data_IF_177033420630
#
_entry.id   IF_177033420630
#
_cell.length_a   1.000
_cell.length_b   1.000
_cell.length_c   1.000
_cell.angle_alpha   90.00
_cell.angle_beta   90.00
_cell.angle_gamma   90.00
#
_symmetry.space_group_name_H-M   'P 1'
#
loop_
_entity.id
_entity.type
_entity.pdbx_description
1 polymer ?
#
# COMPACT_ATOMS: atom_id res chain seq x y z
N UNK A 1 21.12 6.09 -33.26
CA UNK A 1 20.02 6.20 -32.33
C UNK A 1 18.61 7.04 -31.79
N UNK A 2 18.96 8.53 -32.83
CA UNK A 2 17.82 8.88 -32.98
C UNK A 2 16.15 8.29 -33.12
N UNK A 3 16.83 7.36 -34.03
CA UNK A 3 15.50 6.50 -34.85
C UNK A 3 14.89 5.61 -33.93
N UNK A 4 15.61 5.00 -32.53
CA UNK A 4 15.74 4.07 -31.66
C UNK A 4 14.72 4.81 -30.89
N UNK A 5 15.49 6.37 -30.20
CA UNK A 5 14.66 6.80 -29.58
C UNK A 5 13.19 7.39 -30.08
N UNK A 6 13.31 8.17 -31.29
CA UNK A 6 11.62 8.45 -31.96
C UNK A 6 10.87 6.99 -31.79
N UNK A 7 11.11 5.81 -32.22
CA UNK A 7 10.50 4.89 -32.25
C UNK A 7 10.13 4.17 -30.80
N UNK A 8 10.70 4.55 -29.71
CA UNK A 8 10.00 4.35 -28.31
C UNK A 8 9.48 5.58 -28.06
N UNK A 9 9.52 6.74 -27.81
CA UNK A 9 8.71 7.35 -27.89
C UNK A 9 7.14 6.95 -28.94
N UNK A 10 7.17 6.74 -29.59
CA UNK A 10 5.71 6.10 -30.17
C UNK A 10 5.39 5.36 -29.66
N UNK A 11 5.89 4.61 -28.60
CA UNK A 11 5.15 3.64 -27.74
C UNK A 11 4.96 4.27 -26.45
N UNK A 12 4.86 5.69 -26.50
CA UNK A 12 5.21 6.24 -24.58
C UNK A 12 2.97 5.75 -24.65
N UNK A 13 2.08 6.10 -25.57
CA UNK A 13 0.77 6.01 -24.88
C UNK A 13 0.30 4.92 -24.98
N UNK A 14 0.64 4.23 -25.82
CA UNK A 14 0.49 2.34 -25.97
C UNK A 14 1.10 1.54 -24.66
N UNK A 15 1.96 2.00 -24.24
CA UNK A 15 2.94 1.64 -22.84
C UNK A 15 1.74 2.09 -21.50
N UNK A 16 1.74 3.20 -21.75
CA UNK A 16 0.65 3.59 -20.79
C UNK A 16 -0.51 3.09 -20.68
N UNK A 17 -1.12 2.83 -21.73
CA UNK A 17 -2.16 2.19 -21.61
C UNK A 17 -2.55 0.93 -20.92
N UNK A 18 -1.47 0.07 -21.73
CA UNK A 18 -1.00 -1.37 -21.16
C UNK A 18 -0.74 -0.99 -19.78
N UNK A 19 -0.05 -0.41 -18.79
CA UNK A 19 0.52 0.25 -17.78
C UNK A 19 -0.97 -0.02 -17.20
N UNK A 20 -1.99 1.05 -17.19
CA UNK A 20 -3.14 1.29 -17.03
C UNK A 20 -4.18 -0.12 -16.60
N UNK A 21 -3.93 -0.81 -17.32
CA UNK A 21 -4.80 -2.26 -17.95
C UNK A 21 -4.38 -2.90 -16.39
N UNK A 22 -3.34 -2.84 -16.58
CA UNK A 22 -2.59 -3.85 -15.15
C UNK A 22 -2.65 -3.23 -13.57
N UNK A 23 -2.49 -1.83 -13.55
CA UNK A 23 -2.90 -1.57 -12.86
C UNK A 23 -3.87 -0.90 -11.91
N UNK A 24 -5.22 -0.59 -12.51
CA UNK A 24 -6.16 -0.56 -12.05
C UNK A 24 -6.42 -1.87 -11.56
N UNK A 25 -6.81 -3.07 -12.01
CA UNK A 25 -7.04 -4.12 -11.26
C UNK A 25 -6.36 -4.76 -10.35
N UNK A 26 -4.77 -4.44 -10.10
CA UNK A 26 -4.14 -4.67 -8.71
C UNK A 26 -4.18 -3.72 -8.08
N UNK A 27 -4.50 -2.38 -8.24
CA UNK A 27 -4.42 -1.62 -7.12
C UNK A 27 -6.24 -1.99 -6.39
N UNK A 28 -6.70 -2.28 -7.27
CA UNK A 28 -8.10 -2.76 -6.35
C UNK A 28 -8.38 -3.80 -5.64
N UNK A 29 -7.04 -4.93 -6.05
CA UNK A 29 -7.00 -6.07 -5.28
C UNK A 29 -6.56 -5.91 -4.05
N UNK A 30 -4.98 -4.61 -4.25
CA UNK A 30 -4.52 -3.83 -2.93
C UNK A 30 -5.13 -3.65 -1.98
N UNK A 31 -6.60 -2.45 -2.91
CA UNK A 31 -7.14 -1.80 -1.55
C UNK A 31 -8.68 -3.06 -0.86
N UNK A 32 -8.66 -4.18 -1.68
CA UNK A 32 -9.37 -5.30 -1.02
C UNK A 32 -8.46 -6.17 -0.32
N UNK A 33 -7.31 -5.51 -0.06
CA UNK A 33 -6.21 -6.51 0.63
C UNK A 33 -5.54 -6.09 2.10
N UNK A 34 -6.09 -4.76 2.15
CA UNK A 34 -5.92 -3.90 3.46
C UNK A 34 -6.92 -3.91 3.94
N UNK A 35 -8.57 -3.67 2.90
CA UNK A 35 -9.72 -3.58 4.06
C UNK A 35 -9.93 -5.35 4.64
N UNK A 36 -9.95 -6.32 4.10
CA UNK A 36 -9.60 -7.40 4.79
C UNK A 36 -8.77 -7.89 5.86
N UNK A 37 -7.42 -7.04 5.77
CA UNK A 37 -6.46 -7.33 6.60
C UNK A 37 -6.92 -6.27 8.16
N UNK A 38 -7.30 -5.38 7.79
CA UNK A 38 -7.75 -4.22 8.90
C UNK A 38 -8.99 -4.88 9.47
N UNK A 39 -9.98 -5.84 8.70
CA UNK A 39 -11.54 -5.91 9.00
C UNK A 39 -11.22 -7.43 10.05
N UNK A 40 -10.03 -8.49 10.00
CA UNK A 40 -9.94 -9.14 10.09
C UNK A 40 -9.21 -9.88 11.51
N UNK A 41 -9.12 -10.28 12.21
CA UNK A 41 -7.87 -10.07 13.50
C UNK A 41 -6.92 -10.79 13.38
N UNK A 42 -7.42 -12.07 12.26
CA UNK A 42 -6.47 -13.66 12.33
C UNK A 42 -5.35 -12.85 11.54
N UNK A 43 -5.44 -11.42 10.90
CA UNK A 43 -4.14 -10.96 9.76
C UNK A 43 -3.87 -10.06 10.81
N UNK A 44 -3.86 -9.70 12.38
CA UNK A 44 -3.35 -8.51 12.98
C UNK A 44 -1.72 -9.42 13.48
N UNK A 45 -0.93 -9.87 12.38
CA UNK A 45 0.46 -9.78 12.29
C UNK A 45 1.07 -9.33 12.42
N UNK A 46 2.54 -8.62 12.35
CA UNK A 46 3.63 -7.80 12.49
C UNK A 46 3.57 -7.61 10.42
N UNK A 47 3.94 -9.10 9.74
CA UNK A 47 3.75 -9.32 8.33
C UNK A 47 2.95 -8.07 7.84
N UNK A 48 1.62 -8.89 8.26
CA UNK A 48 0.28 -8.34 6.88
C UNK A 48 0.24 -6.55 7.82
N UNK A 49 1.11 -6.08 9.14
CA UNK A 49 1.03 -4.49 9.27
C UNK A 49 2.08 -4.22 8.51
N UNK A 50 3.48 -4.41 8.15
CA UNK A 50 4.39 -4.06 7.31
C UNK A 50 3.85 -4.01 5.72
N UNK A 51 2.90 -5.42 4.92
CA UNK A 51 2.56 -5.32 4.48
C UNK A 51 1.18 -4.17 3.78
N UNK A 52 0.63 -4.05 5.02
CA UNK A 52 0.22 -2.59 4.32
C UNK A 52 0.37 -1.48 4.44
N UNK A 53 1.39 -1.38 5.46
CA UNK A 53 2.44 0.24 5.16
C UNK A 53 3.02 0.21 4.08
N UNK A 54 3.37 -0.96 3.25
CA UNK A 54 3.85 -0.88 1.94
C UNK A 54 3.11 -0.75 0.78
N UNK A 55 1.87 -0.92 1.01
CA UNK A 55 0.54 -1.18 -0.09
C UNK A 55 -0.25 0.28 0.03
N UNK A 56 0.22 1.20 1.25
CA UNK A 56 -0.61 2.44 1.25
C UNK A 56 0.91 3.36 0.59
N UNK A 57 1.43 2.94 0.39
CA UNK A 57 2.65 3.78 -0.19
C UNK A 57 2.96 3.53 -1.24
N UNK A 58 2.72 2.24 -1.99
CA UNK A 58 2.57 1.97 -3.54
C UNK A 58 1.44 2.53 -3.74
N UNK A 59 -0.16 2.41 -3.39
CA UNK A 59 -1.05 3.39 -3.87
C UNK A 59 -0.70 4.83 -3.63
N UNK A 60 -0.03 5.49 -2.73
CA UNK A 60 0.20 6.65 -3.18
C UNK A 60 1.00 6.94 -3.91
N UNK A 61 2.06 5.79 -4.72
CA UNK A 61 2.95 6.39 -5.50
C UNK A 61 2.70 6.46 -6.79
N UNK A 62 1.42 5.66 -6.92
CA UNK A 62 0.69 5.60 -8.23
C UNK A 62 -0.20 6.44 -8.42
N UNK A 63 -1.10 6.95 -7.39
CA UNK A 63 -1.61 8.02 -7.42
C UNK A 63 -1.00 9.54 -8.09
N UNK A 64 -0.08 9.37 -7.47
CA UNK A 64 1.56 10.23 -7.66
C UNK A 64 2.06 10.67 -9.28
N UNK A 65 2.38 9.32 -9.52
CA UNK A 65 2.16 9.17 -11.12
C UNK A 65 1.12 9.27 -11.69
N UNK A 66 0.14 8.70 -11.52
CA UNK A 66 -1.11 9.45 -12.32
C UNK A 66 -1.19 10.60 -12.62
N UNK A 67 -1.52 11.58 -11.37
CA UNK A 67 -0.95 13.35 -11.43
C UNK A 67 -0.16 13.83 -11.97
N UNK A 68 0.99 13.59 -11.79
CA UNK A 68 2.22 14.19 -12.54
C UNK A 68 2.46 13.72 -13.59
N UNK A 69 2.42 12.46 -13.99
CA UNK A 69 2.92 12.16 -15.68
C UNK A 69 1.45 11.12 -16.58
N UNK A 70 1.19 10.46 -15.78
CA UNK A 70 0.15 9.47 -17.03
C UNK A 70 -1.24 10.67 -17.64
N UNK A 71 -1.82 11.20 -17.07
CA UNK A 71 -2.99 11.86 -17.26
C UNK A 71 -2.37 13.26 -17.84
N UNK A 72 -1.36 13.90 -17.58
CA UNK A 72 -0.73 15.00 -18.42
C UNK A 72 -0.23 14.34 -20.35
N UNK A 73 0.08 12.84 -20.08
CA UNK A 73 0.60 12.26 -21.19
C UNK A 73 -0.73 11.90 -21.71
N UNK A 74 -1.77 11.52 -21.58
CA UNK A 74 -3.08 11.26 -21.70
C UNK A 74 -3.96 11.88 -22.71
N UNK A 75 -4.63 13.13 -21.56
CA UNK A 75 -5.75 14.18 -21.81
C UNK A 75 -4.72 15.78 -21.34
N UNK A 76 -3.85 15.99 -21.83
CA UNK A 76 -2.73 16.61 -21.42
C UNK A 76 -3.72 18.46 -21.71
N UNK A 77 -3.83 18.05 -23.10
CA UNK A 77 -4.71 19.28 -23.77
C UNK A 77 -6.08 19.87 -23.08
N UNK A 78 -6.86 18.69 -22.36
CA UNK A 78 -7.89 19.40 -21.19
C UNK A 78 -7.22 19.75 -19.63
N UNK A 79 -6.16 18.73 -19.71
CA UNK A 79 -5.57 19.38 -18.03
C UNK A 79 -4.47 20.25 -18.23
N UNK A 80 -3.97 20.67 -18.71
CA UNK A 80 -3.38 22.10 -18.85
C UNK A 80 -3.94 23.21 -18.44
N UNK A 81 -5.49 23.81 -18.68
CA UNK A 81 -6.05 24.79 -18.67
C UNK A 81 -5.88 25.02 -16.91
N UNK A 82 -6.57 23.29 -16.61
CA UNK A 82 -7.15 23.39 -15.09
C UNK A 82 -5.74 23.60 -14.30
N UNK A 83 -4.23 22.62 -14.80
CA UNK A 83 -2.69 22.78 -14.03
C UNK A 83 -2.54 24.21 -14.11
N UNK A 84 -2.43 24.77 -15.21
CA UNK A 84 -1.81 25.88 -15.24
C UNK A 84 -2.55 27.15 -14.32
N UNK A 85 -3.39 26.88 -14.05
CA UNK A 85 -3.90 27.49 -12.70
C UNK A 85 -3.94 27.14 -10.91
N UNK A 86 -2.96 26.48 -10.70
CA UNK A 86 -2.70 25.27 -9.69
C UNK A 86 -1.61 26.47 -9.17
N UNK A 87 -1.46 26.43 -8.07
CA UNK A 87 -0.40 27.25 -6.97
C UNK A 87 0.93 25.85 -7.49
N UNK A 88 2.07 26.75 -7.31
CA UNK A 88 3.40 26.27 -7.38
C UNK A 88 3.06 24.83 -6.49
N UNK A 89 2.83 24.17 -4.83
CA UNK A 89 2.88 23.68 -4.37
C UNK A 89 2.24 22.33 -5.05
N UNK A 90 0.84 22.70 -5.29
CA UNK A 90 0.25 21.72 -5.60
C UNK A 90 1.10 20.86 -6.89
N UNK A 91 1.48 22.10 -8.15
CA UNK A 91 2.74 21.38 -9.04
C UNK A 91 3.28 20.42 -8.42
N UNK A 92 4.02 20.50 -7.23
CA UNK A 92 5.13 19.72 -6.81
C UNK A 92 5.06 18.68 -5.98
N UNK A 93 3.36 18.34 -5.63
CA UNK A 93 3.04 17.32 -5.38
C UNK A 93 3.35 15.78 -5.73
N UNK A 94 3.08 16.07 -6.80
CA UNK A 94 3.54 14.53 -7.34
C UNK A 94 5.08 14.64 -7.89
N UNK A 95 5.79 15.31 -8.01
CA UNK A 95 7.44 14.93 -7.50
C UNK A 95 8.21 14.80 -6.14
N UNK A 96 7.60 15.31 -4.91
CA UNK A 96 7.44 15.01 -3.49
C UNK A 96 6.58 13.78 -3.30
N UNK A 97 5.62 13.17 -4.05
CA UNK A 97 5.19 11.91 -3.58
C UNK A 97 5.81 10.93 -4.55
N UNK A 98 6.81 11.14 -5.57
CA UNK A 98 7.82 10.29 -5.99
C UNK A 98 8.80 10.26 -5.55
N UNK A 99 9.50 10.96 -4.62
CA UNK A 99 10.56 11.11 -3.89
C UNK A 99 10.14 10.03 -2.55
N UNK A 100 8.72 10.78 -2.23
CA UNK A 100 8.75 10.09 -0.45
C UNK A 100 8.20 8.77 -0.79
N UNK A 101 7.44 8.29 -1.51
CA UNK A 101 6.78 6.73 -1.65
C UNK A 101 8.21 5.73 -1.88
N UNK A 102 9.15 6.37 -3.00
CA UNK A 102 10.04 5.29 -3.57
C UNK A 102 11.25 5.46 -2.13
N UNK A 103 11.55 6.16 -1.64
CA UNK A 103 12.41 5.93 0.12
C UNK A 103 11.80 5.12 1.05
N UNK A 104 10.40 5.59 1.36
CA UNK A 104 9.31 4.80 2.46
C UNK A 104 9.48 3.19 1.81
N UNK A 105 9.40 3.66 0.46
CA UNK A 105 9.23 1.91 0.04
C UNK A 105 10.33 0.99 0.67
N UNK A 106 11.75 1.50 -0.32
CA UNK A 106 12.30 1.06 0.09
C UNK A 106 13.12 0.62 1.59
N UNK A 107 12.71 1.47 2.65
CA UNK A 107 12.70 1.43 4.36
C UNK A 107 11.36 -0.03 4.05
N UNK A 108 10.20 0.02 3.92
CA UNK A 108 9.41 -0.91 4.50
C UNK A 108 9.84 -2.08 3.96
N UNK A 109 10.30 -2.25 2.58
CA UNK A 109 10.96 -3.68 2.18
C UNK A 109 12.28 -4.02 2.90
N UNK A 110 13.00 -3.26 3.35
CA UNK A 110 14.17 -3.29 4.82
C UNK A 110 13.10 -4.37 5.46
N UNK A 111 12.48 -3.58 6.15
CA UNK A 111 11.26 -4.07 7.25
C UNK A 111 10.86 -5.48 6.94
N UNK A 112 10.37 -5.72 5.86
CA UNK A 112 9.62 -6.99 5.63
C UNK A 112 10.45 -8.15 5.15
N UNK A 113 11.85 -7.65 4.85
CA UNK A 113 13.01 -8.58 4.87
C UNK A 113 13.75 -8.73 6.64
N UNK A 114 13.81 -7.99 7.52
CA UNK A 114 13.93 -8.24 8.94
C UNK A 114 13.28 -8.84 9.56
N UNK A 115 11.69 -8.90 9.11
CA UNK A 115 11.12 -9.44 9.54
C UNK A 115 10.54 -10.48 9.22
N UNK A 116 11.51 -11.12 8.18
CA UNK A 116 11.46 -12.68 7.92
C UNK A 116 12.44 -13.64 8.16
N UNK A 117 13.86 -12.37 8.75
CA UNK A 117 15.02 -13.19 9.12
C UNK A 117 14.74 -13.21 10.75
N UNK A 118 13.97 -12.52 11.10
CA UNK A 118 13.61 -12.43 12.95
C UNK A 118 12.54 -13.58 13.34
N UNK A 119 11.67 -13.52 12.23
CA UNK A 119 10.43 -14.80 11.95
C UNK A 119 11.49 -16.31 12.30
N UNK A 120 12.34 -16.69 10.91
CA UNK A 120 13.29 -17.64 10.97
C UNK A 120 14.70 -18.14 12.36
N UNK A 121 14.80 -16.58 12.53
CA UNK A 121 16.38 -16.92 13.51
C UNK A 121 15.86 -16.50 14.77
N UNK A 122 14.51 -16.33 15.34
CA UNK A 122 14.14 -15.78 16.47
C UNK A 122 12.49 -16.35 16.86
N UNK A 123 12.04 -17.13 16.84
CA UNK A 123 10.70 -17.53 16.38
C UNK A 123 10.01 -17.09 18.02
N UNK A 124 10.24 -17.67 18.89
CA UNK A 124 9.99 -17.52 19.89
C UNK A 124 9.64 -16.37 20.67
N UNK A 125 10.68 -14.64 20.30
CA UNK A 125 10.89 -13.49 20.75
C UNK A 125 10.03 -13.00 19.46
N UNK A 126 9.55 -12.64 18.35
CA UNK A 126 9.24 -12.20 16.84
C UNK A 126 8.47 -11.41 17.69
N UNK A 127 7.04 -11.98 17.65
CA UNK A 127 6.13 -11.76 17.79
C UNK A 127 5.62 -10.35 18.69
N UNK A 128 6.33 -10.67 20.14
CA UNK A 128 6.61 -9.55 21.13
C UNK A 128 7.15 -8.74 20.61
N UNK A 129 8.22 -8.91 20.05
CA UNK A 129 9.69 -7.69 19.56
C UNK A 129 8.81 -6.61 18.30
N UNK A 130 8.30 -7.02 17.85
CA UNK A 130 7.19 -6.05 17.02
C UNK A 130 6.62 -5.74 17.06
N UNK A 131 5.56 -6.09 17.96
CA UNK A 131 4.48 -5.60 18.30
C UNK A 131 4.74 -4.61 19.22
N UNK A 132 6.17 -4.26 20.03
CA UNK A 132 6.44 -3.36 20.36
C UNK A 132 7.22 -2.15 19.44
N UNK A 133 7.97 -2.63 18.20
CA UNK A 133 8.44 -1.93 17.52
C UNK A 133 7.52 -1.19 16.45
N UNK A 134 6.52 -2.01 15.96
CA UNK A 134 5.91 -1.70 14.43
C UNK A 134 5.67 -0.08 14.74
N UNK A 135 5.20 0.10 15.76
CA UNK A 135 4.82 1.80 15.57
C UNK A 135 5.67 3.26 15.72
N UNK A 136 6.68 2.70 16.49
CA UNK A 136 8.18 3.52 16.28
C UNK A 136 8.34 3.67 14.54
N UNK A 137 8.66 2.49 13.72
CA UNK A 137 9.08 2.36 12.87
C UNK A 137 8.01 2.39 11.63
N UNK A 138 6.69 2.41 11.65
CA UNK A 138 5.65 3.23 10.83
C UNK A 138 6.01 4.85 11.54
N UNK A 139 6.24 5.67 12.08
CA UNK A 139 6.90 6.77 11.97
C UNK A 139 7.63 6.85 11.39
N UNK A 140 8.66 6.42 11.51
CA UNK A 140 10.27 6.39 10.66
C UNK A 140 10.39 6.39 9.52
N UNK A 141 9.65 5.43 8.89
CA UNK A 141 8.93 5.08 7.50
C UNK A 141 8.44 6.48 6.97
N UNK A 142 7.75 7.04 7.81
CA UNK A 142 6.56 8.10 7.10
C UNK A 142 7.33 9.61 6.97
N UNK A 143 8.09 9.70 8.00
CA UNK A 143 9.02 11.05 8.54
C UNK A 143 10.05 11.04 7.67
N UNK A 144 11.00 9.99 7.50
CA UNK A 144 12.22 9.96 7.31
C UNK A 144 12.23 10.64 5.93
N UNK A 145 11.28 10.29 4.89
CA UNK A 145 11.31 10.48 3.77
C UNK A 145 10.52 12.20 3.54
N UNK A 146 9.97 12.58 4.38
CA UNK A 146 9.26 13.87 4.75
C UNK A 146 11.08 14.65 4.75
N UNK A 147 11.77 14.66 5.77
CA UNK A 147 12.87 15.16 5.90
C UNK A 147 14.01 15.35 4.86
N UNK A 148 13.95 14.41 3.69
CA UNK A 148 14.39 14.61 2.59
C UNK A 148 13.71 14.86 1.51
N UNK A 149 12.65 14.73 1.10
CA UNK A 149 11.77 15.09 0.09
C UNK A 149 11.06 16.50 0.27
N UNK A 150 11.15 17.40 1.09
CA UNK A 150 10.32 18.30 1.32
C UNK A 150 10.93 19.46 0.74
N UNK A 151 11.98 19.59 0.05
CA UNK A 151 12.86 20.74 -0.39
C UNK A 151 12.18 21.11 -2.06
N UNK A 152 11.30 19.88 -2.32
CA UNK A 152 11.20 20.28 -3.64
C UNK A 152 9.80 20.80 -3.66
N UNK A 153 9.29 21.52 -2.47
CA UNK A 153 8.33 22.45 -2.39
C UNK A 153 8.99 24.00 -2.89
N UNK A 154 10.42 23.98 -2.88
CA UNK A 154 10.42 25.37 -2.94
C UNK A 154 11.30 25.17 -4.42
N UNK A 155 10.73 24.51 -5.39
CA UNK A 155 11.20 24.86 -6.48
C UNK A 155 9.87 25.63 -7.58
N UNK A 156 10.24 26.47 -8.18
CA UNK A 156 9.74 27.29 -9.04
C UNK A 156 8.66 26.05 -10.53
N UNK A 157 7.71 25.41 -9.96
CA UNK A 157 7.33 24.61 -10.89
C UNK A 157 6.73 25.25 -12.21
N UNK A 158 6.87 24.75 -13.17
CA UNK A 158 6.46 25.46 -14.57
C UNK A 158 5.79 24.23 -15.15
N UNK A 159 4.89 24.19 -16.19
CA UNK A 159 4.42 23.66 -17.38
C UNK A 159 5.03 23.57 -18.52
N UNK A 160 5.79 22.62 -18.95
CA UNK A 160 6.17 22.71 -20.37
C UNK A 160 4.97 21.79 -21.26
N UNK A 161 4.44 22.68 -22.50
CA UNK A 161 3.65 21.75 -23.10
C UNK A 161 4.98 20.68 -24.79
N UNK A 162 4.97 19.26 -25.10
CA UNK A 162 5.72 19.42 -25.36
C UNK A 162 5.90 19.70 -27.29
N UNK A 163 4.47 20.02 -27.74
CA UNK A 163 4.19 20.35 -29.33
C UNK A 163 3.21 21.89 -28.66
N UNK A 164 4.05 23.13 -28.68
CA UNK A 164 2.84 24.45 -28.40
C UNK A 164 2.25 24.74 -29.43
N UNK A 165 2.64 24.22 -30.67
CA UNK A 165 1.75 24.23 -32.13
C UNK A 165 1.07 23.27 -32.75
N UNK A 166 1.11 22.26 -31.91
CA UNK A 166 0.24 21.54 -31.96
C UNK A 166 -1.52 21.37 -30.86
N UNK A 167 -2.29 21.67 -31.46
CA UNK A 167 -4.00 21.95 -30.84
C UNK A 167 -4.19 20.19 -30.60
N UNK A 168 -3.74 19.11 -31.45
CA UNK A 168 -4.56 18.02 -31.62
C UNK A 168 -3.26 17.41 -30.01
N UNK A 169 -1.82 17.34 -30.10
CA UNK A 169 -1.41 16.86 -29.30
C UNK A 169 -0.70 17.77 -28.43
N UNK A 170 -1.78 17.88 -27.29
CA UNK A 170 -1.09 19.17 -25.59
C UNK A 170 -1.04 18.17 -24.80
N UNK A 171 -0.20 17.09 -25.17
CA UNK A 171 0.32 16.45 -23.92
C UNK A 171 1.87 17.74 -23.04
N UNK A 172 1.56 17.95 -21.94
CA UNK A 172 2.64 18.71 -21.07
C UNK A 172 3.37 17.76 -19.78
N UNK A 173 4.20 18.27 -19.35
CA UNK A 173 5.18 18.01 -18.39
C UNK A 173 5.40 18.78 -17.46
N UNK A 174 5.29 18.37 -16.26
CA UNK A 174 6.05 19.42 -14.90
C UNK A 174 7.62 19.34 -15.02
N UNK A 175 7.65 20.53 -15.00
CA UNK A 175 9.05 20.73 -15.31
C UNK A 175 9.51 21.88 -14.06
N UNK A 176 10.90 21.81 -13.34
CA UNK A 176 11.51 23.42 -12.93
C UNK A 176 12.07 24.07 -13.46
N UNK A 177 11.62 25.67 -13.33
CA UNK A 177 12.16 26.84 -14.01
C UNK A 177 13.34 27.11 -13.31
N UNK A 178 14.45 27.74 -13.42
CA UNK A 178 14.85 28.55 -13.00
C UNK A 178 16.57 27.83 -12.53
N UNK A 179 18.00 27.92 -12.11
CA UNK A 179 18.63 27.45 -11.71
C UNK A 179 19.00 26.71 -10.75
N UNK A 180 17.65 26.64 -9.80
CA UNK A 180 17.69 25.14 -8.81
C UNK A 180 17.60 24.28 -9.29
N UNK A 181 18.49 23.02 -8.71
CA UNK A 181 18.45 21.62 -9.62
C UNK A 181 17.79 21.28 -8.16
N UNK A 182 16.24 21.64 -7.95
CA UNK A 182 15.60 20.59 -6.74
C UNK A 182 15.07 19.44 -7.68
N UNK A 183 14.70 18.59 -8.60
CA UNK A 183 14.84 17.61 -9.68
C UNK A 183 15.34 17.35 -9.25
N UNK A 184 16.96 17.25 -9.51
CA UNK A 184 18.23 16.72 -9.89
C UNK A 184 18.33 16.41 -7.99
N UNK A 185 18.58 17.37 -7.85
CA UNK A 185 18.39 17.00 -5.56
C UNK A 185 17.83 15.77 -5.43
N UNK A 186 16.54 15.74 -5.36
CA UNK A 186 15.43 14.79 -5.25
C UNK A 186 15.85 13.23 -5.57
N UNK A 187 16.56 13.73 -7.01
CA UNK A 187 16.93 12.33 -8.25
C UNK A 187 17.99 11.52 -7.31
N UNK A 188 18.97 12.76 -6.56
CA UNK A 188 20.32 12.24 -6.43
C UNK A 188 20.23 11.52 -5.18
N UNK A 189 19.18 12.04 -4.43
CA UNK A 189 19.32 11.60 -2.72
C UNK A 189 18.60 10.41 -2.78
N UNK A 190 17.64 10.27 -3.50
CA UNK A 190 16.87 8.75 -4.03
C UNK A 190 17.51 7.88 -4.28
N UNK A 191 19.10 8.63 -5.01
CA UNK A 191 19.59 7.33 -6.06
C UNK A 191 20.56 6.68 -4.27
N UNK A 192 21.44 7.76 -4.12
CA UNK A 192 22.16 7.91 -3.02
C UNK A 192 21.18 6.58 -1.94
N UNK A 193 20.13 7.15 -1.52
CA UNK A 193 19.10 6.09 -0.60
C UNK A 193 19.07 4.54 -1.22
N UNK A 194 18.54 4.93 -2.47
CA UNK A 194 18.35 3.40 -3.31
C UNK A 194 19.61 2.51 -2.96
N UNK A 195 20.44 3.09 -3.37
CA UNK A 195 22.10 1.95 -3.30
C UNK A 195 22.51 1.79 -1.94
N UNK A 196 22.38 2.48 -1.01
CA UNK A 196 22.07 2.09 0.36
C UNK A 196 21.13 1.04 0.88
N UNK A 197 20.52 1.07 0.80
CA UNK A 197 19.17 0.21 1.01
C UNK A 197 19.36 -1.06 0.09
N UNK A 198 19.50 -0.63 -1.51
CA UNK A 198 19.94 -2.42 -2.18
C UNK A 198 20.94 -3.07 -1.14
N UNK A 199 22.13 -2.42 -0.87
CA UNK A 199 23.04 -3.13 -0.27
C UNK A 199 22.58 -3.59 1.08
N UNK A 200 22.13 -2.94 1.94
CA UNK A 200 21.08 -3.85 3.61
C UNK A 200 20.28 -4.87 2.65
N UNK A 201 19.26 -4.67 1.93
CA UNK A 201 18.53 -5.32 1.49
C UNK A 201 19.15 -6.76 1.02
N UNK A 202 20.30 -6.94 0.33
CA UNK A 202 21.44 -7.82 -0.04
C UNK A 202 21.87 -9.00 1.02
N UNK A 203 22.30 -7.68 2.25
CA UNK A 203 22.79 -8.51 2.89
C UNK A 203 21.72 -9.25 3.88
N UNK A 204 20.83 -8.38 4.41
CA UNK A 204 19.66 -9.44 4.95
C UNK A 204 19.33 -10.20 4.41
N UNK A 205 18.90 -10.75 3.02
CA UNK A 205 18.84 -11.85 2.28
C UNK A 205 19.41 -13.05 2.47
N UNK A 206 21.20 -12.51 2.44
CA UNK A 206 21.80 -13.27 2.75
C UNK A 206 21.75 -13.98 3.88
N UNK A 207 21.47 -13.50 4.86
CA UNK A 207 21.45 -13.70 6.58
C UNK A 207 20.42 -14.37 6.63
N UNK A 208 19.31 -14.13 5.71
CA UNK A 208 17.78 -14.73 5.76
C UNK A 208 18.07 -16.35 5.03
N UNK A 209 18.60 -16.38 4.11
CA UNK A 209 18.97 -17.62 3.18
C UNK A 209 19.94 -18.55 4.33
N UNK A 210 20.70 -17.99 4.70
CA UNK A 210 21.49 -18.41 5.72
C UNK A 210 20.95 -18.99 7.13
N UNK A 211 20.35 -18.71 7.45
CA UNK A 211 19.13 -18.63 8.23
C UNK A 211 18.24 -20.18 8.86
N UNK A 212 17.59 -19.61 7.25
CA UNK A 212 16.53 -21.08 6.99
C UNK A 212 17.52 -22.26 6.44
N UNK A 213 18.44 -22.39 5.62
CA UNK A 213 19.24 -23.33 5.77
C UNK A 213 19.48 -24.43 7.09
N UNK A 214 20.26 -23.27 8.43
CA UNK A 214 20.32 -23.72 9.31
C UNK A 214 19.20 -24.60 10.06
N UNK A 215 17.90 -23.85 9.83
CA UNK A 215 16.64 -23.69 10.87
C UNK A 215 16.22 -25.35 9.36
N UNK A 216 16.41 -25.60 8.34
CA UNK A 216 16.12 -26.42 7.52
C UNK A 216 16.72 -28.16 7.76
N UNK A 217 18.14 -27.69 7.97
CA UNK A 217 18.95 -29.17 8.61
C UNK A 217 18.01 -29.64 9.99
N UNK A 218 17.90 -28.71 11.08
CA UNK A 218 16.94 -28.75 11.87
C UNK A 218 16.04 -29.52 12.04
N UNK A 219 15.07 -29.22 10.88
CA UNK A 219 13.37 -29.55 10.81
C UNK A 219 13.43 -31.08 10.27
N UNK A 220 14.42 -31.40 8.96
CA UNK A 220 14.67 -32.28 8.78
C UNK A 220 14.58 -33.65 9.29
N UNK A 221 15.37 -33.66 11.19
CA UNK A 221 15.12 -34.32 11.75
C UNK A 221 13.86 -34.55 12.52
N UNK A 222 13.11 -33.27 12.70
CA UNK A 222 11.40 -33.63 13.07
C UNK A 222 10.50 -33.69 12.42
N UNK A 223 10.67 -33.84 11.37
CA UNK A 223 9.62 -34.50 10.32
C UNK A 223 8.03 -33.42 10.36
N UNK A 224 8.75 -31.54 10.62
CA UNK A 224 6.96 -30.52 10.57
C UNK A 224 6.49 -30.22 9.33
N UNK A 225 5.80 -29.71 9.57
CA UNK A 225 4.94 -29.59 8.24
C UNK A 225 4.89 -27.78 8.06
N UNK A 226 5.13 -27.04 9.00
CA UNK A 226 5.62 -25.42 9.52
C UNK A 226 6.39 -25.17 8.06
N UNK A 227 6.83 -25.88 7.28
CA UNK A 227 8.12 -24.91 6.62
C UNK A 227 7.06 -24.57 4.76
N UNK A 228 5.94 -24.95 5.02
CA UNK A 228 5.62 -24.38 3.25
C UNK A 228 4.68 -23.23 3.61
N UNK A 229 4.47 -22.62 4.73
CA UNK A 229 3.83 -21.69 4.87
C UNK A 229 5.21 -20.07 4.59
N UNK A 230 5.93 -20.54 5.28
CA UNK A 230 7.62 -19.82 5.72
C UNK A 230 8.12 -19.93 3.91
N UNK A 231 8.58 -20.60 3.77
CA UNK A 231 8.61 -20.72 2.25
C UNK A 231 8.18 -19.86 1.37
N UNK A 232 6.78 -20.12 1.14
CA UNK A 232 5.82 -19.07 0.22
C UNK A 232 6.14 -17.80 0.52
N UNK A 233 6.09 -17.19 1.85
CA UNK A 233 6.64 -15.96 2.25
C UNK A 233 7.94 -15.33 2.40
N UNK A 234 9.07 -16.39 2.25
CA UNK A 234 10.37 -15.93 2.05
C UNK A 234 10.21 -15.84 0.26
N UNK A 235 9.72 -17.04 -0.43
CA UNK A 235 9.83 -16.54 -2.09
C UNK A 235 8.77 -14.86 -2.06
N UNK A 236 7.92 -14.61 -1.51
CA UNK A 236 7.56 -13.35 -1.79
C UNK A 236 8.16 -12.58 -1.51
N UNK A 237 9.44 -12.43 -0.37
CA UNK A 237 9.92 -11.23 -0.27
C UNK A 237 11.07 -11.19 -1.03
N UNK A 238 11.70 -12.47 -1.57
CA UNK A 238 12.54 -12.19 -2.89
C UNK A 238 12.06 -12.04 -3.74
N UNK A 239 10.78 -11.66 -4.35
CA UNK A 239 10.22 -11.57 -5.97
C UNK A 239 9.89 -10.04 -5.23
N UNK A 240 9.13 -9.65 -4.14
CA UNK A 240 9.48 -8.54 -3.62
C UNK A 240 10.75 -7.80 -3.79
N UNK A 241 12.13 -7.92 -3.04
CA UNK A 241 13.32 -7.95 -3.41
C UNK A 241 13.62 -7.08 -4.37
N UNK A 242 13.52 -8.54 -5.36
CA UNK A 242 14.37 -8.28 -6.97
C UNK A 242 13.10 -7.45 -7.86
N UNK A 243 11.86 -7.00 -7.52
CA UNK A 243 11.26 -5.94 -8.50
C UNK A 243 11.66 -4.40 -7.63
N UNK A 244 12.70 -4.63 -6.43
CA UNK A 244 13.33 -3.23 -6.10
C UNK A 244 14.31 -3.26 -6.67
N UNK A 245 14.77 -4.24 -6.50
CA UNK A 245 16.47 -3.97 -7.31
C UNK A 245 16.45 -3.84 -9.20
N UNK A 246 15.10 -4.38 -9.54
CA UNK A 246 14.94 -3.89 -10.83
C UNK A 246 14.59 -2.33 -11.15
N UNK A 247 14.03 -1.91 -9.83
CA UNK A 247 13.32 -0.56 -10.26
C UNK A 247 14.93 0.30 -10.03
N UNK A 248 15.50 -0.14 -9.03
CA UNK A 248 16.72 0.35 -8.65
C UNK A 248 17.88 1.07 -9.59
N UNK A 249 18.04 -0.60 -10.02
CA UNK A 249 18.73 -0.46 -11.30
C UNK A 249 18.04 0.12 -12.81
N UNK A 250 17.08 0.15 -12.68
CA UNK A 250 17.01 1.01 -13.90
C UNK A 250 17.39 2.81 -13.92
N UNK A 251 16.98 2.87 -12.42
CA UNK A 251 17.00 4.50 -12.13
C UNK A 251 18.60 5.00 -12.00
N UNK A 252 19.69 4.62 -11.28
CA UNK A 252 20.86 4.02 -11.63
C UNK A 252 21.29 3.83 -13.06
N UNK A 253 20.76 3.17 -13.74
CA UNK A 253 21.48 3.48 -15.80
C UNK A 253 20.68 4.79 -15.97
N UNK A 254 19.85 5.26 -15.74
CA UNK A 254 18.86 6.34 -16.05
C UNK A 254 19.62 7.57 -16.11
N UNK A 255 20.29 7.92 -14.49
CA UNK A 255 20.81 8.41 -13.89
C UNK A 255 22.90 8.88 -14.66
N UNK A 256 22.31 7.64 -14.97
CA UNK A 256 24.60 7.24 -15.60
C UNK A 256 23.98 7.84 -17.11
N UNK A 257 23.35 7.12 -17.59
CA UNK A 257 23.02 7.60 -18.79
C UNK A 257 22.39 8.84 -19.26
N UNK A 258 22.22 9.66 -18.21
CA UNK A 258 21.67 11.19 -18.11
C UNK A 258 23.06 11.85 -18.35
N UNK A 259 24.03 11.47 -18.04
CA UNK A 259 25.29 12.51 -17.46
C UNK A 259 26.12 12.37 -19.15
N UNK A 260 25.57 11.33 -19.78
CA UNK A 260 26.18 11.00 -21.07
C UNK A 260 25.76 11.47 -22.47
N UNK A 261 24.15 11.41 -22.35
CA UNK A 261 23.18 11.46 -23.26
C UNK A 261 21.40 11.72 -22.50
N UNK A 262 21.13 12.91 -22.61
CA UNK A 262 20.18 13.47 -21.75
C UNK A 262 18.95 12.97 -22.67
N UNK A 263 19.07 12.33 -23.62
CA UNK A 263 17.91 12.29 -24.82
C UNK A 263 17.64 10.65 -24.49
N UNK A 264 18.31 10.10 -23.55
CA UNK A 264 17.87 8.61 -23.39
C UNK A 264 17.32 8.77 -22.00
N UNK A 265 17.37 9.50 -21.41
CA UNK A 265 16.54 10.01 -19.99
C UNK A 265 15.28 9.60 -20.04
N UNK A 266 14.83 10.54 -21.76
CA UNK A 266 13.09 10.05 -22.29
C UNK A 266 12.29 8.71 -22.59
N UNK A 267 13.70 7.83 -23.11
CA UNK A 267 13.82 6.36 -22.93
C UNK A 267 12.69 5.77 -21.84
N UNK A 268 13.88 5.88 -20.49
CA UNK A 268 13.07 5.27 -19.63
C UNK A 268 12.23 5.97 -19.13
N UNK A 269 11.89 7.26 -19.23
CA UNK A 269 10.70 7.75 -18.45
C UNK A 269 9.36 7.30 -19.12
N UNK A 270 9.94 6.54 -20.26
CA UNK A 270 8.89 5.60 -21.31
C UNK A 270 7.99 4.27 -20.72
N UNK A 271 9.34 3.86 -20.04
CA UNK A 271 9.29 2.29 -19.67
C UNK A 271 8.80 2.48 -17.87
N UNK A 272 9.56 3.74 -17.41
CA UNK A 272 9.52 3.69 -15.51
C UNK A 272 7.73 3.56 -15.33
N UNK A 273 6.64 4.11 -15.66
CA UNK A 273 5.38 3.53 -15.28
C UNK A 273 5.05 2.25 -15.02
N UNK A 274 5.60 1.28 -16.52
CA UNK A 274 5.73 -0.11 -16.40
C UNK A 274 6.52 -1.03 -15.29
N UNK A 275 7.62 -0.48 -15.37
CA UNK A 275 8.43 -1.00 -14.43
C UNK A 275 8.24 -0.80 -13.18
N UNK A 276 8.00 0.40 -12.42
CA UNK A 276 7.35 1.12 -11.30
C UNK A 276 6.10 -0.34 -10.50
N UNK A 277 5.05 -0.13 -11.88
CA UNK A 277 3.18 -0.79 -11.44
C UNK A 277 4.03 -1.98 -11.39
N UNK A 278 4.80 -2.78 -12.07
CA UNK A 278 4.91 -4.61 -11.92
C UNK A 278 5.60 -5.10 -11.06
N UNK A 279 6.60 -4.10 -10.85
CA UNK A 279 7.30 -4.59 -9.72
C UNK A 279 6.92 -3.86 -8.00
N UNK A 280 6.03 -2.84 -7.82
CA UNK A 280 5.70 -2.13 -6.56
C UNK A 280 4.05 -2.74 -6.55
N UNK A 281 3.32 -2.28 -7.36
CA UNK A 281 1.64 -2.71 -7.17
C UNK A 281 1.75 -4.24 -7.69
N UNK A 282 1.58 -4.65 -8.62
CA UNK A 282 1.26 -6.01 -9.39
C UNK A 282 2.05 -7.07 -8.74
N UNK A 283 3.33 -7.64 -8.62
CA UNK A 283 3.86 -8.34 -8.13
C UNK A 283 3.61 -8.16 -6.52
N UNK A 284 3.89 -7.03 -5.74
CA UNK A 284 3.09 -7.70 -4.17
C UNK A 284 1.86 -7.55 -4.14
N UNK A 285 0.73 -7.58 -4.84
CA UNK A 285 -0.51 -7.94 -4.62
C UNK A 285 -0.83 -9.23 -5.30
N UNK A 286 -0.31 -9.57 -5.72
CA UNK A 286 -1.09 -11.46 -6.52
C UNK A 286 -0.06 -11.85 -6.12
N UNK A 287 1.23 -12.07 -5.34
CA UNK A 287 2.01 -12.71 -4.78
C UNK A 287 1.63 -12.45 -3.20
N UNK A 288 1.17 -11.95 -2.99
CA UNK A 288 0.26 -12.44 -1.29
C UNK A 288 -0.62 -13.20 -1.25
N UNK A 289 -1.42 -12.87 -2.75
CA UNK A 289 -2.38 -13.93 -2.95
C UNK A 289 -2.57 -15.50 -3.00
N UNK A 290 -1.32 -15.32 -3.73
CA UNK A 290 -0.60 -16.66 -4.08
C UNK A 290 -0.07 -17.05 -2.67
N UNK A 291 0.67 -16.72 -2.17
CA UNK A 291 1.23 -16.83 -0.77
C UNK A 291 0.38 -17.63 0.39
N UNK A 292 -0.57 -16.72 0.32
CA UNK A 292 -1.35 -17.57 1.48
C UNK A 292 -2.58 -17.94 1.53
N UNK A 293 -3.63 -19.26 1.05
CA UNK A 293 -4.52 -19.48 1.06
C UNK A 293 -5.30 -19.35 1.73
N UNK A 294 -5.46 -19.11 3.19
CA UNK A 294 -6.49 -18.83 4.20
C UNK A 294 -6.87 -17.55 3.84
N UNK A 295 -6.07 -16.69 3.69
CA UNK A 295 -6.08 -14.79 2.90
C UNK A 295 -6.45 -14.70 1.67
N UNK A 296 -6.39 -15.74 0.69
CA UNK A 296 -7.18 -16.17 -0.54
C UNK A 296 -8.86 -16.69 -0.11
N UNK A 297 -9.18 -17.19 0.60
CA UNK A 297 -10.31 -17.91 0.99
C UNK A 297 -10.92 -16.59 2.04
N UNK A 298 -10.39 -16.14 2.96
CA UNK A 298 -10.91 -15.13 3.47
C UNK A 298 -11.55 -13.60 2.77
N UNK A 299 -10.58 -13.20 1.73
CA UNK A 299 -10.97 -12.32 0.43
C UNK A 299 -12.08 -12.70 -0.62
N UNK A 300 -12.10 -14.14 -0.81
CA UNK A 300 -12.81 -14.72 -1.63
C UNK A 300 -14.36 -13.98 -1.10
N UNK A 301 -14.60 -14.63 0.53
CA UNK A 301 -15.31 -14.98 1.37
C UNK A 301 -16.16 -12.95 1.43
N UNK A 302 -15.25 -12.75 2.10
CA UNK A 302 -15.99 -11.23 2.23
C UNK A 302 -16.15 -10.77 1.00
N UNK A 303 -16.06 -10.48 -0.32
CA UNK A 303 -16.17 -9.83 -1.86
C UNK A 303 -17.21 -10.75 -2.04
N UNK A 304 -17.45 -12.03 -1.39
CA UNK A 304 -18.53 -13.21 -1.96
C UNK A 304 -19.92 -12.77 -1.37
N UNK A 305 -19.63 -12.42 -0.04
CA UNK A 305 -20.64 -11.73 0.90
C UNK A 305 -21.38 -10.91 0.16
N UNK A 306 -20.68 -9.74 -0.48
CA UNK A 306 -21.49 -8.31 -0.84
C UNK A 306 -22.17 -8.85 -2.01
N UNK A 307 -21.93 -9.78 -2.65
CA UNK A 307 -22.29 -10.23 -3.65
C UNK A 307 -23.95 -10.65 -3.39
N UNK A 308 -23.45 -11.42 -2.66
CA UNK A 308 -25.46 -12.26 -2.41
C UNK A 308 -26.22 -11.38 -1.52
N UNK A 309 -25.63 -10.90 -0.39
CA UNK A 309 -26.66 -9.93 0.23
C UNK A 309 -27.34 -8.60 -0.61
N UNK A 310 -26.34 -8.45 -1.75
CA UNK A 310 -26.93 -7.66 -2.95
C UNK A 310 -27.89 -8.24 -3.82
N UNK A 311 -27.60 -9.28 -3.71
CA UNK A 311 -28.88 -9.93 -4.40
C UNK A 311 -29.96 -10.59 -3.38
N UNK A 312 -29.87 -10.77 -2.40
CA UNK A 312 -31.26 -10.72 -1.78
C UNK A 312 -31.87 -9.68 -1.38
N UNK A 313 -31.25 -8.49 -0.86
CA UNK A 313 -31.86 -6.70 -0.75
C UNK A 313 -32.44 -6.54 -1.92
N UNK A 314 -32.30 -7.07 -3.28
CA UNK A 314 -33.09 -6.61 -4.83
C UNK A 314 -34.12 -7.00 -4.50
N UNK A 315 -33.92 -8.74 -4.46
CA UNK A 315 -35.32 -9.75 -4.35
C UNK A 315 -36.71 -9.18 -3.64
N UNK A 316 -36.11 -8.64 -2.61
CA UNK A 316 -37.27 -8.19 -1.30
C UNK A 316 -37.99 -6.62 -1.67
N UNK A 317 -36.64 -5.81 -2.20
CA UNK A 317 -37.24 -4.36 -3.17
C UNK A 317 -38.27 -4.83 -4.06
N UNK A 318 -37.76 -5.90 -5.04
CA UNK A 318 -39.10 -5.85 -6.26
C UNK A 318 -40.32 -6.57 -5.81
N UNK A 319 -40.55 -7.79 -4.53
CA UNK A 319 -41.28 -8.12 -3.70
C UNK A 319 -42.54 -7.03 -3.39
N UNK A 320 -42.10 -5.97 -2.53
CA UNK A 320 -42.74 -5.02 -2.18
C UNK A 320 -43.06 -4.04 -2.81
N UNK A 321 -42.59 -3.65 -4.17
CA UNK A 321 -43.68 -2.52 -5.27
C UNK A 321 -44.61 -3.67 -5.53
N UNK A 322 -45.13 -4.48 -5.42
CA UNK A 322 -46.96 -4.79 -5.81
C UNK A 322 -47.84 -5.48 -5.36
N UNK A 323 -47.73 -5.03 -3.75
CA UNK A 323 -48.54 -5.24 -2.53
C UNK A 323 -48.70 -4.18 -2.15
N UNK A 324 -50.00 -3.47 -2.36
CA UNK A 324 -51.09 -2.37 -1.04
C UNK A 324 -50.24 -1.05 -1.23
N UNK A 325 -51.46 -0.05 -1.92
CA UNK A 325 -51.74 0.77 -1.44
C UNK A 325 -52.45 1.21 -0.32
N UNK A 326 -52.03 1.88 0.06
CA UNK A 326 -52.05 2.11 1.60
C UNK A 326 -53.34 3.37 1.74
N UNK A 327 -54.58 3.55 2.48
CA UNK A 327 -55.27 4.20 2.97
C UNK A 327 -54.37 5.30 3.87
N UNK A 328 -54.78 6.50 3.46
CA UNK A 328 -53.90 7.31 4.38
C UNK A 328 -54.36 7.38 5.65
N UNK A 329 -53.40 7.39 6.47
CA UNK A 329 -53.43 7.31 8.17
C UNK A 329 -52.11 7.28 8.88
N UNK A 330 -51.25 6.14 8.65
CA UNK A 330 -50.21 5.86 9.64
C UNK A 330 -49.01 6.10 9.31
N UNK A 331 -48.29 6.77 8.32
CA UNK A 331 -46.90 7.14 7.66
C UNK A 331 -46.07 7.57 8.49
N UNK A 332 -46.39 8.54 9.97
CA UNK A 332 -45.40 8.86 10.85
C UNK A 332 -44.48 8.03 11.85
N UNK A 333 -45.22 6.94 11.95
CA UNK A 333 -44.40 6.04 13.15
C UNK A 333 -43.47 5.23 12.11
N UNK A 334 -43.17 4.81 10.94
CA UNK A 334 -42.70 3.81 10.69
C UNK A 334 -40.82 4.70 10.20
N UNK A 335 -41.15 5.82 9.92
CA UNK A 335 -39.73 6.44 9.62
C UNK A 335 -38.85 7.14 10.99
N UNK A 336 -39.19 6.88 11.72
CA UNK A 336 -38.79 7.04 13.51
C UNK A 336 -38.06 5.58 13.78
N UNK A 337 -38.55 4.58 13.68
CA UNK A 337 -37.84 3.56 13.74
C UNK A 337 -36.58 3.07 13.20
N UNK A 338 -36.32 2.99 11.72
CA UNK A 338 -35.79 3.03 10.76
C UNK A 338 -34.32 4.08 11.07
N UNK A 339 -34.39 5.14 11.45
CA UNK A 339 -33.65 6.26 11.62
C UNK A 339 -32.39 6.05 12.71
N UNK A 340 -33.02 5.29 13.95
CA UNK A 340 -32.78 5.07 14.80
C UNK A 340 -31.62 4.24 15.14
N UNK A 341 -31.79 2.95 13.96
CA UNK A 341 -31.26 1.78 13.65
C UNK A 341 -30.27 1.79 13.17
N UNK A 342 -29.50 2.84 12.18
CA UNK A 342 -28.83 3.42 11.62
C UNK A 342 -27.98 4.30 11.90
N UNK A 343 -28.26 4.96 13.05
CA UNK A 343 -27.39 5.89 13.39
C UNK A 343 -26.59 5.40 15.00
N UNK A 344 -26.88 4.16 15.12
CA UNK A 344 -26.48 3.26 15.98
C UNK A 344 -24.85 2.10 15.80
N UNK A 345 -25.01 1.99 14.31
CA UNK A 345 -24.06 1.74 13.70
C UNK A 345 -22.80 2.21 13.03
N UNK A 346 -22.83 3.63 12.69
CA UNK A 346 -21.94 4.96 12.48
C UNK A 346 -21.07 5.11 13.58
N UNK A 347 -21.78 5.24 15.00
CA UNK A 347 -20.78 5.87 16.23
C UNK A 347 -19.93 4.82 16.64
N UNK A 348 -20.03 3.48 16.24
CA UNK A 348 -19.22 2.50 17.25
C UNK A 348 -18.22 2.37 16.26
N UNK A 349 -18.15 2.46 15.11
CA UNK A 349 -16.48 2.44 13.83
C UNK A 349 -15.71 3.35 14.05
N UNK A 350 -16.30 4.99 14.66
CA UNK A 350 -14.96 6.27 14.67
C UNK A 350 -14.17 5.89 16.28
N UNK A 351 -15.03 5.58 17.14
CA UNK A 351 -14.25 5.92 18.50
C UNK A 351 -13.20 3.94 18.78
N UNK A 352 -12.97 3.47 17.79
CA UNK A 352 -12.10 2.10 18.44
C UNK A 352 -11.19 2.23 17.71
N UNK A 353 -10.44 3.61 16.90
CA UNK A 353 -9.28 4.06 16.01
C UNK A 353 -8.75 5.04 17.30
N UNK A 354 -8.91 5.28 18.06
CA UNK A 354 -8.27 6.54 18.54
C UNK A 354 -8.29 6.24 20.73
N UNK A 355 -8.46 5.16 20.60
CA UNK A 355 -8.34 4.34 22.66
C UNK A 355 -7.53 3.73 22.52
N UNK A 356 -6.24 3.99 23.45
CA UNK A 356 -5.22 3.15 23.71
C UNK A 356 -5.60 2.29 24.78
N UNK A 357 -5.59 0.66 24.01
CA UNK A 357 -6.10 -0.42 24.68
C UNK A 357 -6.05 -0.48 26.33
N UNK A 358 -4.82 0.45 27.29
CA UNK A 358 -4.67 0.19 28.46
C UNK A 358 -5.96 1.30 29.03
N UNK A 359 -7.10 1.76 28.90
CA UNK A 359 -8.05 2.35 29.29
C UNK A 359 -8.68 1.06 29.97
N UNK A 360 -9.18 -0.08 29.12
CA UNK A 360 -10.49 -1.05 28.89
C UNK A 360 -9.87 -2.28 30.18
N UNK A 361 -8.53 -2.34 30.29
CA UNK A 361 -8.25 -3.84 31.07
C UNK A 361 -8.64 -3.06 32.66
N UNK A 362 -8.10 -1.75 33.08
CA UNK A 362 -8.50 -1.51 34.35
C UNK A 362 -10.01 -1.48 34.79
N UNK A 363 -10.87 -1.29 33.82
CA UNK A 363 -12.02 -1.42 33.99
C UNK A 363 -12.92 -2.91 34.29
N UNK A 364 -12.34 -3.61 33.43
CA UNK A 364 -12.66 -5.08 33.62
C UNK A 364 -12.25 -5.54 34.92
N UNK A 365 -11.28 -5.23 35.37
CA UNK A 365 -10.37 -5.84 36.70
C UNK A 365 -10.87 -5.05 37.37
N UNK A 366 -11.35 -4.32 37.81
CA UNK A 366 -12.45 -3.67 39.17
C UNK A 366 -14.24 -3.83 39.31
N UNK A 367 -14.84 -4.49 38.63
CA UNK A 367 -15.58 -5.31 38.07
C UNK A 367 -15.73 -6.79 38.51
N UNK A 368 -14.72 -6.96 38.12
CA UNK A 368 -14.37 -8.53 39.10
C UNK A 368 -14.08 -8.68 40.24
N UNK A 369 -13.44 -7.14 40.95
CA UNK A 369 -12.94 -7.26 41.82
C UNK A 369 -14.74 -6.99 43.15
N UNK A 370 -15.67 -5.99 42.23
CA UNK A 370 -16.42 -6.27 43.33
C UNK A 370 -17.51 -7.45 43.06
N UNK A 371 -17.54 -8.17 42.02
CA UNK A 371 -18.29 -9.41 42.04
C UNK A 371 -17.79 -10.64 42.71
N UNK A 372 -16.58 -10.47 43.14
CA UNK A 372 -16.18 -10.97 44.59
C UNK A 372 -16.35 -11.05 46.02
N UNK A 373 -17.23 -9.71 46.47
CA UNK A 373 -17.14 -9.17 47.43
C UNK A 373 -18.72 -9.58 47.55
N UNK A 374 -19.51 -10.26 47.17
CA UNK A 374 -20.80 -9.70 47.05
C UNK A 374 -21.79 -11.87 46.82
N UNK A 375 -20.52 -12.34 47.53
CA UNK A 375 -21.02 -13.83 47.40
C UNK A 375 -20.88 -14.76 48.80
N UNK A 376 -21.96 -14.66 49.41
CA UNK A 376 -21.49 -15.97 50.66
C UNK A 376 -21.67 -16.90 50.60
N UNK A 377 -21.06 -17.67 50.98
CA UNK A 377 -21.30 -18.89 51.69
C UNK A 377 -21.60 -20.32 51.03
N UNK A 378 -21.43 -20.65 50.16
CA UNK A 378 -21.66 -22.15 49.75
C UNK A 378 -20.07 -23.14 50.24
N UNK A 379 -20.89 -23.93 51.63
CA UNK A 379 -20.36 -24.83 51.94
C UNK A 379 -20.14 -26.31 51.22
N UNK A 380 -19.48 -26.63 51.32
CA UNK A 380 -18.94 -27.64 50.38
C UNK A 380 -19.38 -29.02 51.55
N UNK A 381 -19.73 -30.55 50.95
CA UNK A 381 -19.72 -31.60 51.93
C UNK A 381 -18.73 -32.59 51.99
N UNK A 382 -18.50 -32.55 53.26
CA UNK A 382 -17.47 -34.18 53.70
C UNK A 382 -17.99 -34.99 53.36
N UNK A 383 -17.11 -35.76 52.65
CA UNK A 383 -17.43 -37.62 52.76
C UNK A 383 -16.90 -38.21 53.15
N UNK A 384 -17.55 -38.64 54.26
CA UNK A 384 -17.09 -39.68 55.22
C UNK A 384 -17.36 -41.26 54.23
#
# INVERSE_FOLDING_TARGET
MADFVNWTMSLQIPIIYLTICITIPSMALYIAQIVTIVRHKQFHNSFFALFVMRAITDLLGVLGNFYGYRLPCIIGAVLYQIYSQFPNWMLAIPLFLSGHTFQANNLVTILILLNRLTAIAMPTKHEKMWRKLLPFLTIFVYCMPILTCWPVFKMNAIILMAAPNSTIDGNFAISEAGDAPYIHYNTYISTVFSVIFMILCVLINIATFVAYKLHMIKADINGNTFDDIERKLLIYALATFLGHLLFASIFLIAIFINMIDPTIMVVVLVYYPLVMDTGTVVLSSWLLLWASGNFRQQLAKDFGIIRINKAQTIRVGAQEGARNRPNSGDACAYLRQSRAQIRHSEHFLVLKLLVPRDAVSHQISSEKQELAETMPGATAPTME
#
